data_IF_285665680983
#
_entry.id   IF_285665680983
#
_cell.length_a   1.000
_cell.length_b   1.000
_cell.length_c   1.000
_cell.angle_alpha   90.00
_cell.angle_beta   90.00
_cell.angle_gamma   90.00
#
_symmetry.space_group_name_H-M   'P 1'
#
loop_
_entity.id
_entity.type
_entity.pdbx_description
1 polymer ?
#
# COMPACT_ATOMS: atom_id res chain seq x y z
N UNK A 1 33.95 12.43 52.00
CA UNK A 1 34.15 13.56 50.43
C UNK A 1 34.75 12.82 49.44
N UNK A 2 33.27 12.08 48.99
CA UNK A 2 32.62 12.74 47.80
C UNK A 2 32.68 14.31 46.64
N UNK A 3 32.37 13.53 45.60
CA UNK A 3 32.17 14.91 44.52
C UNK A 3 32.68 13.99 43.11
N UNK A 4 31.89 13.94 42.22
CA UNK A 4 30.37 14.06 41.92
C UNK A 4 30.40 13.39 39.85
N UNK A 5 29.48 12.76 40.00
CA UNK A 5 28.55 12.64 38.60
C UNK A 5 29.04 12.96 37.46
N UNK A 6 29.14 11.54 36.80
CA UNK A 6 28.91 11.74 35.42
C UNK A 6 28.05 9.94 34.74
N UNK A 7 26.74 10.18 35.51
CA UNK A 7 25.78 9.32 34.59
C UNK A 7 25.62 10.28 33.45
N UNK A 8 26.06 9.94 32.53
CA UNK A 8 25.58 10.25 30.86
C UNK A 8 24.41 9.59 31.01
N UNK A 9 23.10 10.53 31.54
CA UNK A 9 21.73 10.21 31.07
C UNK A 9 21.97 10.27 29.36
N UNK A 10 21.91 9.08 28.69
CA UNK A 10 21.13 9.54 27.21
C UNK A 10 19.52 10.01 27.55
N UNK A 11 19.43 11.30 27.64
CA UNK A 11 17.97 11.42 27.29
C UNK A 11 17.65 10.76 25.98
N UNK A 12 17.23 9.66 26.05
CA UNK A 12 16.41 9.28 25.01
C UNK A 12 15.16 10.63 25.33
N UNK A 13 14.95 11.40 24.15
CA UNK A 13 13.79 12.08 24.07
C UNK A 13 12.35 11.07 23.43
N UNK A 14 11.92 10.33 24.56
CA UNK A 14 10.41 9.80 24.23
C UNK A 14 10.27 10.84 23.54
N UNK A 15 9.94 11.17 22.35
CA UNK A 15 8.64 11.95 21.56
C UNK A 15 7.63 11.13 21.99
N UNK A 16 7.00 11.39 23.08
CA UNK A 16 5.38 11.00 23.39
C UNK A 16 4.95 10.91 21.94
N UNK A 17 4.72 10.37 20.80
CA UNK A 17 4.05 10.49 19.58
C UNK A 17 2.52 10.94 20.29
N UNK A 18 2.29 11.91 20.02
CA UNK A 18 0.89 12.16 20.15
C UNK A 18 0.43 11.68 19.03
N UNK A 19 -1.05 10.41 19.59
CA UNK A 19 -1.74 10.00 18.17
C UNK A 19 -2.04 11.31 17.05
N UNK A 20 -2.12 11.00 16.16
CA UNK A 20 -2.75 11.95 14.82
C UNK A 20 -4.41 11.82 15.52
N UNK A 21 -4.41 13.06 15.40
CA UNK A 21 -6.47 13.77 15.80
C UNK A 21 -6.98 12.91 14.59
N UNK A 22 -8.58 12.54 15.11
CA UNK A 22 -9.15 12.42 13.90
C UNK A 22 -9.27 13.51 12.74
N UNK A 23 -9.38 13.67 11.91
CA UNK A 23 -9.54 14.44 10.60
C UNK A 23 -10.75 14.04 10.14
N UNK A 24 -12.29 14.58 10.12
CA UNK A 24 -13.21 14.70 9.48
C UNK A 24 -13.20 15.67 8.17
N UNK A 25 -12.14 16.46 7.89
CA UNK A 25 -12.43 17.09 6.84
C UNK A 25 -11.80 16.97 5.59
N UNK A 26 -10.83 15.93 5.53
CA UNK A 26 -10.41 15.26 4.22
C UNK A 26 -11.99 14.78 3.38
N UNK A 27 -11.77 15.19 1.96
CA UNK A 27 -12.39 15.29 1.04
C UNK A 27 -11.74 15.06 0.12
N UNK A 28 -11.78 14.00 -0.35
CA UNK A 28 -11.24 12.92 -1.99
C UNK A 28 -12.01 13.62 -3.28
N UNK A 29 -11.15 15.09 -3.59
CA UNK A 29 -11.54 15.30 -4.74
C UNK A 29 -10.52 16.47 -5.36
N UNK A 30 -9.28 16.00 -5.24
CA UNK A 30 -8.17 17.08 -6.20
C UNK A 30 -7.50 18.09 -5.57
N UNK A 31 -8.17 18.23 -4.97
CA UNK A 31 -7.62 19.99 -3.71
C UNK A 31 -7.02 19.07 -2.57
N UNK A 32 -6.02 19.51 -2.25
CA UNK A 32 -5.03 19.64 -1.08
C UNK A 32 -5.14 20.39 -0.08
N UNK A 33 -5.98 21.07 0.25
CA UNK A 33 -5.96 22.41 1.00
C UNK A 33 -6.56 21.85 2.22
N UNK A 34 -7.22 20.69 2.65
CA UNK A 34 -7.55 19.85 3.62
C UNK A 34 -6.64 19.29 4.33
N UNK A 35 -5.29 18.89 3.71
CA UNK A 35 -4.15 18.20 4.08
C UNK A 35 -2.84 19.27 4.84
N UNK A 36 -2.99 20.73 4.54
CA UNK A 36 -1.87 21.40 5.04
C UNK A 36 -2.06 21.03 6.48
N UNK A 37 -2.76 20.78 7.30
CA UNK A 37 -2.81 20.62 8.58
C UNK A 37 -2.09 18.97 9.38
N UNK A 38 -2.16 18.41 7.93
CA UNK A 38 -2.04 16.99 8.08
C UNK A 38 -0.54 16.81 8.59
N UNK A 39 -0.27 15.72 9.30
CA UNK A 39 1.52 15.67 9.60
C UNK A 39 1.97 15.33 8.39
N UNK A 40 3.11 15.87 7.79
CA UNK A 40 3.99 15.60 6.93
C UNK A 40 5.68 15.01 7.32
N UNK A 41 5.55 13.64 6.43
CA UNK A 41 7.05 12.78 6.41
C UNK A 41 7.38 12.69 5.22
N UNK A 42 8.53 13.19 5.10
CA UNK A 42 9.37 13.63 3.32
C UNK A 42 10.30 12.11 3.21
N UNK A 43 10.22 11.64 2.22
CA UNK A 43 11.19 10.81 1.45
C UNK A 43 12.14 11.20 0.66
N UNK A 44 13.56 10.99 0.68
CA UNK A 44 14.55 11.14 -0.05
C UNK A 44 14.33 11.54 -1.40
N UNK A 45 14.53 12.75 -2.12
CA UNK A 45 14.30 12.74 -3.67
C UNK A 45 15.50 12.02 -4.51
N UNK A 46 15.20 10.88 -4.88
CA UNK A 46 16.19 10.52 -5.97
C UNK A 46 16.38 10.98 -7.25
N UNK A 47 17.77 10.62 -7.41
CA UNK A 47 17.88 10.83 -8.76
C UNK A 47 18.29 9.95 -9.95
N UNK A 48 18.37 10.01 -11.51
CA UNK A 48 18.95 9.38 -12.41
C UNK A 48 20.32 8.31 -12.20
N UNK A 49 21.22 8.89 -11.14
CA UNK A 49 22.24 8.01 -11.05
C UNK A 49 22.53 7.24 -9.82
N UNK A 50 21.34 7.24 -8.91
CA UNK A 50 21.36 6.44 -8.00
C UNK A 50 22.38 6.63 -6.86
N UNK A 51 22.39 8.17 -6.45
CA UNK A 51 23.00 8.20 -5.08
C UNK A 51 22.64 8.58 -4.28
N UNK A 52 20.96 8.31 -4.08
CA UNK A 52 20.26 8.74 -2.75
C UNK A 52 20.01 7.42 -2.49
N UNK A 53 20.05 7.09 -1.46
CA UNK A 53 19.85 5.80 -0.28
C UNK A 53 18.68 6.04 0.81
N UNK A 54 17.47 5.34 1.17
CA UNK A 54 16.82 4.82 2.41
C UNK A 54 17.61 3.89 3.37
N UNK A 55 17.95 4.49 4.36
CA UNK A 55 17.85 3.61 5.75
C UNK A 55 17.20 2.59 5.96
N UNK A 56 17.64 1.35 6.17
CA UNK A 56 16.57 0.19 7.07
C UNK A 56 17.02 -0.03 8.82
N UNK A 57 16.01 0.78 9.22
CA UNK A 57 16.02 0.16 10.33
C UNK A 57 16.31 -1.45 10.88
N UNK A 58 15.76 -1.93 10.45
CA UNK A 58 16.22 -3.24 10.28
C UNK A 58 17.56 -3.83 10.22
N UNK A 59 18.10 -3.05 9.02
CA UNK A 59 19.70 -3.41 8.39
C UNK A 59 19.95 -2.06 8.09
N UNK A 60 20.25 -1.62 9.01
CA UNK A 60 21.23 0.22 9.22
C UNK A 60 22.53 0.19 8.52
N UNK A 61 23.15 -1.44 8.06
CA UNK A 61 24.35 -1.02 7.06
C UNK A 61 24.39 -1.03 5.80
N UNK A 62 23.18 -1.72 5.47
CA UNK A 62 22.93 -1.50 3.93
C UNK A 62 22.28 -0.04 3.38
N UNK A 63 23.00 0.20 2.09
CA UNK A 63 22.74 1.13 1.33
C UNK A 63 21.83 1.14 0.55
N UNK A 64 20.64 1.20 0.52
CA UNK A 64 19.57 0.29 -0.40
C UNK A 64 19.17 1.81 -1.39
N UNK A 65 18.93 1.98 -2.78
CA UNK A 65 19.05 3.14 -3.37
C UNK A 65 17.30 3.45 -3.35
N UNK A 66 17.10 4.34 -3.20
CA UNK A 66 15.63 4.95 -2.76
C UNK A 66 14.68 4.48 -3.82
N UNK A 67 14.70 4.65 -5.04
CA UNK A 67 13.88 4.13 -6.52
C UNK A 67 14.72 2.78 -6.96
N UNK A 68 14.30 1.51 -7.11
CA UNK A 68 15.10 0.72 -7.14
C UNK A 68 13.83 -0.67 -7.98
N UNK A 69 14.79 -2.25 -8.59
CA UNK A 69 13.96 -2.60 -9.31
C UNK A 69 13.25 -3.49 -8.36
N UNK A 70 12.02 -4.49 -8.05
CA UNK A 70 10.72 -5.01 -7.62
C UNK A 70 11.52 -6.26 -7.47
N UNK A 71 12.42 -6.67 -8.63
CA UNK A 71 13.05 -8.54 -8.67
C UNK A 71 14.34 -8.93 -7.24
N UNK A 72 14.63 -7.88 -6.41
CA UNK A 72 15.13 -8.65 -5.74
C UNK A 72 14.14 -8.77 -4.67
N UNK A 73 14.38 -10.13 -3.73
CA UNK A 73 13.46 -10.73 -2.70
C UNK A 73 14.29 -11.23 -1.34
N UNK A 74 15.36 -10.83 -1.18
CA UNK A 74 16.14 -11.33 0.15
C UNK A 74 16.19 -9.58 1.22
N UNK A 75 15.89 -9.88 2.30
CA UNK A 75 16.08 -9.06 3.37
C UNK A 75 17.32 -8.34 3.43
N UNK A 76 18.47 -9.21 2.75
CA UNK A 76 19.63 -8.05 3.16
C UNK A 76 20.08 -7.95 1.58
N UNK A 77 19.24 -8.01 0.58
CA UNK A 77 19.47 -7.84 -0.71
C UNK A 77 19.77 -6.28 -0.71
N UNK A 78 20.49 -6.01 -1.68
CA UNK A 78 20.69 -4.19 -2.23
C UNK A 78 20.64 -4.72 -3.66
N UNK A 79 19.12 -3.62 -3.77
CA UNK A 79 18.22 -3.69 -4.96
C UNK A 79 19.15 -2.66 -6.06
N UNK A 80 18.98 -2.84 -7.30
CA UNK A 80 19.34 -2.35 -8.42
C UNK A 80 18.79 -1.07 -8.05
N UNK A 81 19.61 0.07 -8.50
CA UNK A 81 18.72 1.53 -8.81
C UNK A 81 18.29 1.81 -10.16
N UNK A 82 16.70 2.05 -10.03
CA UNK A 82 16.07 2.08 -11.55
C UNK A 82 15.62 3.97 -11.14
N UNK A 83 16.03 4.71 -11.34
CA UNK A 83 15.18 6.19 -11.75
C UNK A 83 13.79 5.99 -12.77
N UNK A 84 12.58 6.48 -12.12
CA UNK A 84 11.65 6.80 -12.70
C UNK A 84 10.90 7.81 -11.70
N UNK A 85 10.82 9.05 -12.55
CA UNK A 85 10.14 10.34 -11.94
C UNK A 85 8.43 9.94 -11.47
N UNK A 86 8.21 9.50 -12.16
CA UNK A 86 6.79 9.03 -12.04
C UNK A 86 6.33 8.29 -10.36
N UNK A 87 7.28 7.44 -9.87
CA UNK A 87 7.15 6.80 -8.91
C UNK A 87 8.18 7.34 -7.38
N UNK A 88 9.10 8.05 -7.91
CA UNK A 88 10.02 8.43 -6.89
C UNK A 88 9.32 9.72 -5.90
N UNK A 89 8.88 9.62 -4.78
CA UNK A 89 8.12 9.71 -3.30
C UNK A 89 8.83 10.68 -2.72
N UNK A 90 8.53 11.91 -2.55
CA UNK A 90 9.05 13.40 -2.12
C UNK A 90 8.57 13.56 -0.80
N UNK A 91 7.23 13.00 -0.81
CA UNK A 91 6.51 13.77 0.71
C UNK A 91 4.64 12.81 0.43
N UNK A 92 4.72 12.24 1.66
CA UNK A 92 3.40 11.71 2.24
C UNK A 92 2.97 11.82 3.32
N UNK A 93 1.62 11.89 3.78
CA UNK A 93 0.54 12.24 5.16
C UNK A 93 -0.19 10.95 4.97
N UNK A 94 -0.51 11.03 6.11
CA UNK A 94 -1.54 10.07 6.26
C UNK A 94 -2.71 10.45 7.51
N UNK A 95 -3.98 10.36 7.39
CA UNK A 95 -4.94 10.82 8.62
C UNK A 95 -6.09 9.65 8.28
N UNK A 96 -6.87 10.01 9.42
CA UNK A 96 -8.23 8.79 9.74
C UNK A 96 -9.25 9.95 9.91
N UNK A 97 -10.63 9.32 9.62
CA UNK A 97 -11.59 9.42 10.60
C UNK A 97 -12.56 8.50 10.84
N UNK A 98 -13.75 8.23 11.58
CA UNK A 98 -14.36 7.13 12.25
C UNK A 98 -14.65 5.87 11.49
N UNK A 99 -14.18 5.76 10.21
CA UNK A 99 -14.36 5.32 8.84
C UNK A 99 -13.27 4.39 7.70
N UNK A 100 -12.75 5.30 7.71
CA UNK A 100 -11.39 5.12 6.90
C UNK A 100 -10.10 5.54 7.34
N UNK A 101 -8.92 5.29 6.53
CA UNK A 101 -7.61 5.54 6.47
C UNK A 101 -7.21 6.85 4.97
N UNK A 102 -6.96 7.99 5.18
CA UNK A 102 -6.70 8.66 4.29
C UNK A 102 -5.30 8.89 4.23
N UNK A 103 -4.68 8.43 2.92
CA UNK A 103 -3.30 8.70 2.30
C UNK A 103 -3.28 9.83 1.44
N UNK A 104 -1.94 10.67 1.25
CA UNK A 104 -1.79 11.23 0.56
C UNK A 104 -0.03 10.99 0.16
N UNK A 105 0.19 11.54 -1.45
CA UNK A 105 0.85 11.25 -1.50
C UNK A 105 1.73 12.59 -2.93
N UNK A 106 3.05 12.75 -2.62
CA UNK A 106 3.65 13.55 -3.56
C UNK A 106 5.07 13.33 -4.11
N UNK A 107 5.02 13.21 -5.40
CA UNK A 107 5.90 13.29 -5.93
C UNK A 107 7.23 13.79 -6.07
N UNK A 108 8.04 13.65 -7.52
CA UNK A 108 8.86 14.76 -7.54
C UNK A 108 8.34 15.43 -8.72
N UNK A 109 9.05 17.17 -9.30
CA UNK A 109 8.00 17.97 -9.76
C UNK A 109 8.20 17.33 -11.23
N UNK A 110 8.75 16.60 -11.67
CA UNK A 110 9.21 16.08 -13.33
C UNK A 110 8.27 14.13 -12.98
N UNK A 111 7.05 14.28 -11.99
CA UNK A 111 6.38 12.97 -11.96
C UNK A 111 5.38 13.22 -11.98
N UNK A 112 4.13 12.15 -12.74
CA UNK A 112 3.01 12.14 -12.00
C UNK A 112 2.42 10.72 -12.21
N UNK A 113 1.76 10.48 -10.90
CA UNK A 113 1.14 9.55 -10.27
C UNK A 113 -0.08 9.12 -11.36
N UNK A 114 0.13 7.55 -11.06
CA UNK A 114 -0.81 6.65 -12.28
C UNK A 114 0.08 6.94 -13.38
N UNK A 115 0.92 7.64 -14.08
CA UNK A 115 1.14 7.29 -15.09
C UNK A 115 1.62 6.21 -15.91
N UNK A 116 0.75 5.44 -16.89
CA UNK A 116 1.32 4.37 -17.83
C UNK A 116 1.24 4.60 -18.87
N UNK A 117 1.69 3.89 -19.97
CA UNK A 117 1.00 3.83 -21.12
C UNK A 117 0.24 2.81 -21.60
N UNK A 118 -0.48 3.51 -22.73
CA UNK A 118 -1.99 3.13 -23.10
C UNK A 118 -1.76 2.32 -25.04
N UNK A 119 -2.36 1.18 -24.73
CA UNK A 119 -2.21 0.10 -25.80
C UNK A 119 -0.85 -0.91 -25.25
N UNK A 120 -0.65 -1.46 -26.28
CA UNK A 120 0.40 -2.73 -26.38
C UNK A 120 1.89 -1.98 -26.00
N UNK A 121 2.06 -2.15 -24.62
CA UNK A 121 3.65 -1.70 -24.21
C UNK A 121 4.69 -2.22 -24.83
N UNK A 122 6.09 -2.21 -24.71
CA UNK A 122 7.49 -3.25 -24.76
C UNK A 122 7.47 -4.28 -24.11
N UNK A 123 6.80 -4.46 -23.37
CA UNK A 123 7.06 -5.22 -22.01
C UNK A 123 5.84 -5.83 -21.08
N UNK A 124 6.64 -7.44 -21.20
CA UNK A 124 5.39 -8.45 -20.31
C UNK A 124 6.27 -9.14 -19.28
N UNK A 125 6.54 -8.97 -18.46
CA UNK A 125 6.61 -9.76 -17.24
C UNK A 125 6.67 -10.84 -17.17
N UNK A 126 5.47 -11.40 -17.73
CA UNK A 126 5.42 -12.72 -17.38
C UNK A 126 5.55 -13.57 -18.75
N UNK A 127 6.07 -12.63 -19.95
CA UNK A 127 6.21 -13.19 -21.56
C UNK A 127 6.86 -11.88 -22.34
N UNK A 128 8.02 -11.74 -22.45
CA UNK A 128 8.84 -10.61 -22.93
C UNK A 128 8.76 -10.84 -24.44
N UNK A 129 7.90 -11.97 -24.98
CA UNK A 129 7.87 -11.78 -26.52
C UNK A 129 6.62 -11.02 -26.83
N UNK A 130 5.82 -10.97 -26.05
CA UNK A 130 4.32 -10.34 -26.11
C UNK A 130 4.62 -8.86 -25.32
N UNK A 131 4.02 -7.73 -26.15
CA UNK A 131 3.35 -6.51 -25.62
C UNK A 131 2.68 -6.68 -24.32
N UNK A 132 2.53 -6.29 -23.52
CA UNK A 132 1.50 -5.73 -21.81
C UNK A 132 0.89 -4.56 -21.84
N UNK A 133 0.19 -3.64 -21.84
CA UNK A 133 -0.23 -2.74 -21.49
C UNK A 133 0.77 -2.48 -20.21
N UNK A 134 0.71 -0.92 -19.99
CA UNK A 134 1.18 -0.65 -18.71
C UNK A 134 0.50 -0.73 -17.08
N UNK A 135 0.92 -0.74 -16.15
CA UNK A 135 0.44 -0.92 -15.00
C UNK A 135 1.17 0.18 -13.91
N UNK A 136 0.12 0.62 -12.70
CA UNK A 136 1.18 1.52 -12.14
C UNK A 136 -0.12 1.18 -10.85
N UNK A 137 0.36 0.75 -9.98
CA UNK A 137 -0.10 0.50 -8.59
C UNK A 137 0.55 1.51 -7.59
N UNK A 138 -0.59 2.30 -6.61
CA UNK A 138 -0.13 2.92 -5.36
C UNK A 138 -0.38 2.21 -4.52
N UNK A 139 -0.07 1.98 -3.77
CA UNK A 139 -0.32 0.42 -2.38
C UNK A 139 -0.26 1.53 -1.09
N UNK A 140 -1.05 1.08 0.13
CA UNK A 140 -0.87 1.66 1.39
C UNK A 140 -0.85 -0.16 1.90
N UNK A 141 0.47 -0.24 2.75
CA UNK A 141 0.54 -1.85 3.23
C UNK A 141 1.13 -1.42 4.96
N UNK A 142 0.06 -2.44 5.42
CA UNK A 142 -0.17 -2.48 7.25
C UNK A 142 -0.22 -3.59 7.60
N UNK A 143 0.86 -3.37 8.48
CA UNK A 143 1.00 -4.29 9.90
C UNK A 143 -0.14 -4.14 10.53
N UNK A 144 -0.85 -4.96 10.54
CA UNK A 144 -2.47 -4.69 11.49
C UNK A 144 -2.44 -4.99 12.78
N UNK A 145 -1.59 -5.86 12.95
CA UNK A 145 -1.43 -6.25 14.39
C UNK A 145 -0.61 -5.81 14.99
N UNK A 146 0.55 -5.22 14.87
CA UNK A 146 1.75 -4.90 15.07
C UNK A 146 2.79 -6.01 15.38
N UNK A 147 2.57 -7.30 14.92
CA UNK A 147 3.41 -8.74 15.04
C UNK A 147 4.30 -8.53 14.18
N UNK A 148 5.58 -8.51 14.25
CA UNK A 148 6.84 -9.03 12.71
C UNK A 148 7.00 -10.69 12.39
N UNK A 149 5.90 -11.40 13.22
CA UNK A 149 6.07 -12.62 12.81
C UNK A 149 4.85 -13.25 11.81
N UNK A 150 3.84 -12.42 11.70
CA UNK A 150 2.34 -12.32 10.70
C UNK A 150 2.95 -11.65 9.60
N UNK A 151 2.13 -11.90 8.47
CA UNK A 151 1.60 -10.96 7.25
C UNK A 151 3.17 -11.59 6.52
N UNK A 152 3.61 -10.62 5.78
CA UNK A 152 4.56 -10.74 5.05
C UNK A 152 6.15 -9.55 5.38
N UNK A 153 7.58 -10.16 4.65
CA UNK A 153 8.46 -8.96 4.56
C UNK A 153 8.10 -8.03 3.19
N UNK A 154 8.18 -7.03 3.57
CA UNK A 154 8.35 -5.56 2.38
C UNK A 154 9.26 -6.35 1.34
N UNK A 155 10.45 -6.17 1.35
CA UNK A 155 11.22 -7.67 1.18
C UNK A 155 10.08 -8.70 0.19
N UNK A 156 9.52 -9.37 0.01
CA UNK A 156 8.74 -10.27 -0.16
C UNK A 156 8.39 -9.77 -2.17
N UNK A 157 7.44 -8.57 -1.54
CA UNK A 157 7.16 -8.05 -2.57
C UNK A 157 8.00 -7.08 -3.83
N UNK A 158 8.83 -6.92 -3.17
CA UNK A 158 10.07 -6.17 -3.70
C UNK A 158 10.17 -4.91 -3.31
N UNK A 159 9.66 -4.67 -2.14
CA UNK A 159 9.80 -3.45 -2.12
C UNK A 159 11.60 -3.07 -0.61
N UNK A 160 11.63 -2.01 -0.19
CA UNK A 160 13.00 -1.88 0.29
C UNK A 160 12.66 0.05 0.65
N UNK A 161 13.29 0.21 2.05
CA UNK A 161 13.56 -0.33 3.05
C UNK A 161 13.14 -1.68 3.88
N UNK A 162 13.20 -2.80 3.74
CA UNK A 162 12.26 -4.04 3.97
C UNK A 162 12.25 -3.76 5.50
N UNK A 163 11.07 -4.33 5.73
CA UNK A 163 10.13 -4.92 7.28
C UNK A 163 9.33 -5.80 7.36
N UNK A 164 9.10 -5.95 8.34
CA UNK A 164 8.09 -7.89 8.82
C UNK A 164 6.89 -6.75 9.28
N UNK A 165 5.90 -7.82 8.93
CA UNK A 165 4.59 -7.99 9.71
C UNK A 165 3.77 -7.53 8.98
N UNK A 166 3.89 -7.43 7.60
CA UNK A 166 3.03 -6.61 6.78
C UNK A 166 1.28 -7.58 6.47
N UNK A 167 0.40 -7.67 7.17
CA UNK A 167 -0.31 -8.58 6.81
C UNK A 167 -2.13 -8.27 5.74
N UNK A 168 -1.38 -7.06 5.25
CA UNK A 168 -2.78 -6.42 4.57
C UNK A 168 -2.53 -4.90 3.86
N UNK A 169 -3.15 -4.98 2.78
CA UNK A 169 -2.97 -3.50 2.31
C UNK A 169 -4.10 -3.42 1.54
N UNK A 170 -4.31 -1.65 1.25
CA UNK A 170 -5.21 -1.43 0.24
C UNK A 170 -4.89 -0.61 -0.69
N UNK A 171 -4.99 -0.70 -2.09
CA UNK A 171 -4.37 -0.13 -3.32
C UNK A 171 -5.08 0.40 -4.18
N UNK A 172 -4.87 1.20 -5.46
CA UNK A 172 -5.19 1.64 -6.27
C UNK A 172 -4.32 0.83 -7.51
N UNK A 173 -4.49 0.72 -8.91
CA UNK A 173 -3.75 0.20 -9.86
C UNK A 173 -4.54 0.91 -11.52
N UNK A 174 -3.59 1.83 -12.07
CA UNK A 174 -4.02 2.39 -13.21
C UNK A 174 -3.67 1.09 -14.21
N UNK A 175 -4.13 1.02 -15.30
CA UNK A 175 -3.88 0.05 -16.38
C UNK A 175 -4.13 0.60 -17.49
N UNK A 176 -3.73 0.98 -18.79
CA UNK A 176 -3.40 0.74 -19.75
C UNK A 176 -3.80 2.00 -19.92
N UNK A 177 -3.48 3.44 -19.42
CA UNK A 177 -3.36 4.80 -19.35
C UNK A 177 -4.79 5.37 -18.57
N UNK A 178 -5.41 4.13 -17.98
CA UNK A 178 -6.92 4.70 -17.18
C UNK A 178 -6.89 3.92 -15.99
N UNK A 179 -7.75 4.39 -14.92
CA UNK A 179 -7.53 3.54 -13.71
C UNK A 179 -8.67 2.06 -13.75
N UNK A 180 -8.17 1.37 -13.48
CA UNK A 180 -8.17 0.19 -13.22
C UNK A 180 -9.32 -0.38 -12.14
N UNK A 181 -8.88 -0.26 -11.18
CA UNK A 181 -9.65 -0.60 -9.60
C UNK A 181 -8.95 0.01 -8.29
N UNK A 182 -9.67 -0.01 -7.63
CA UNK A 182 -9.40 -0.11 -6.39
C UNK A 182 -9.75 -1.19 -5.25
N UNK A 183 -8.57 -2.00 -4.62
CA UNK A 183 -8.49 -2.99 -3.84
C UNK A 183 -8.31 -3.50 -3.15
N UNK A 184 -8.43 -4.71 -1.96
CA UNK A 184 -7.81 -4.81 -0.09
C UNK A 184 -6.76 -5.81 -1.30
N UNK A 185 -5.96 -6.41 0.11
CA UNK A 185 -4.87 -7.48 -0.36
C UNK A 185 -5.15 -8.01 1.44
N UNK A 186 -5.74 -9.44 1.37
CA UNK A 186 -4.72 -9.90 2.69
C UNK A 186 -3.75 -11.22 2.42
N UNK A 187 -2.90 -10.67 2.95
CA UNK A 187 -1.16 -11.39 3.37
C UNK A 187 -1.27 -12.60 4.42
N UNK A 188 -2.54 -13.15 4.41
CA UNK A 188 -2.63 -14.10 5.60
C UNK A 188 -2.26 -15.59 4.98
N UNK A 189 -1.64 -15.84 3.92
CA UNK A 189 -1.03 -17.79 3.50
C UNK A 189 0.54 -17.73 2.82
N UNK A 190 0.72 -18.70 2.57
CA UNK A 190 2.15 -19.21 2.64
C UNK A 190 1.91 -20.44 0.87
N UNK A 191 0.68 -20.43 0.57
CA UNK A 191 0.80 -21.48 -0.65
C UNK A 191 -0.60 -21.30 -1.33
N UNK A 192 -0.64 -21.69 -2.75
CA UNK A 192 -1.99 -21.75 -2.90
C UNK A 192 -3.22 -22.37 -2.48
N UNK A 193 -3.13 -23.79 -1.87
CA UNK A 193 -4.27 -23.88 -1.59
C UNK A 193 -4.45 -23.39 0.18
N UNK A 194 -3.83 -22.14 0.89
CA UNK A 194 -4.12 -21.36 1.69
C UNK A 194 -4.84 -20.45 1.31
N UNK A 195 -4.32 -19.99 0.02
CA UNK A 195 -4.75 -19.24 -0.95
C UNK A 195 -6.28 -19.14 -0.97
N UNK A 196 -6.77 -20.22 -1.42
CA UNK A 196 -8.11 -20.99 -1.88
C UNK A 196 -9.17 -20.51 -0.57
N UNK A 197 -8.31 -21.18 1.22
CA UNK A 197 -9.50 -20.95 1.79
C UNK A 197 -9.25 -19.30 2.52
N UNK A 198 -8.43 -18.65 2.73
CA UNK A 198 -8.36 -17.42 2.81
C UNK A 198 -9.66 -16.62 2.12
N UNK A 199 -9.17 -16.85 0.84
CA UNK A 199 -10.77 -16.61 -0.24
C UNK A 199 -11.94 -17.02 0.12
N UNK A 200 -12.14 -18.37 0.70
CA UNK A 200 -13.44 -18.84 1.38
C UNK A 200 -14.02 -18.28 2.63
N UNK A 201 -12.82 -17.33 3.42
CA UNK A 201 -12.91 -16.76 4.43
C UNK A 201 -13.20 -15.18 4.29
N UNK A 202 -12.63 -14.69 3.49
CA UNK A 202 -13.05 -13.37 2.78
C UNK A 202 -14.46 -13.13 1.80
N UNK A 203 -14.89 -14.21 1.66
CA UNK A 203 -16.16 -14.28 1.43
C UNK A 203 -17.46 -14.57 2.41
N UNK A 204 -16.77 -14.82 3.73
CA UNK A 204 -17.37 -14.54 4.86
C UNK A 204 -17.27 -13.55 5.72
N UNK A 205 -16.70 -12.55 5.07
CA UNK A 205 -16.43 -10.95 5.98
C UNK A 205 -15.26 -11.45 7.00
N UNK A 206 -14.08 -12.46 6.33
CA UNK A 206 -13.72 -12.64 7.41
C UNK A 206 -12.01 -12.54 6.75
N UNK A 207 -10.81 -11.40 7.64
CA UNK A 207 -9.53 -11.64 7.25
C UNK A 207 -8.58 -12.64 7.98
N UNK A 208 -7.89 -13.07 7.60
CA UNK A 208 -6.90 -13.69 8.28
C UNK A 208 -5.46 -13.26 8.84
N UNK A 209 -5.26 -12.94 9.91
CA UNK A 209 -3.71 -12.44 10.30
C UNK A 209 -2.98 -13.66 10.70
N UNK A 210 -1.73 -13.88 9.83
CA UNK A 210 -0.66 -15.02 10.48
C UNK A 210 0.41 -14.72 9.40
N UNK A 211 1.71 -15.66 9.90
CA UNK A 211 2.84 -16.05 8.56
C UNK A 211 2.19 -16.55 7.57
N UNK A 212 2.57 -15.44 6.54
CA UNK A 212 2.69 -15.55 4.65
C UNK A 212 3.86 -15.63 4.07
N UNK A 213 3.44 -15.78 3.09
CA UNK A 213 4.84 -15.59 2.06
C UNK A 213 3.94 -15.13 0.29
N UNK A 214 4.43 -13.57 0.17
CA UNK A 214 4.06 -13.13 -0.54
C UNK A 214 3.59 -13.60 -2.03
N UNK A 215 4.11 -14.37 -2.52
CA UNK A 215 3.85 -15.17 -3.80
C UNK A 215 1.88 -15.38 -3.81
N UNK A 216 1.24 -15.18 -2.15
CA UNK A 216 0.09 -15.72 -1.99
C UNK A 216 -0.43 -14.69 -1.45
N UNK A 217 -1.62 -14.15 -1.86
CA UNK A 217 -2.49 -13.43 -1.30
C UNK A 217 -3.75 -13.22 -2.01
N UNK A 218 -5.10 -13.19 -0.91
CA UNK A 218 -6.56 -12.95 -1.70
C UNK A 218 -6.49 -11.50 -2.01
N UNK A 219 -6.41 -11.06 -3.04
CA UNK A 219 -6.78 -9.47 -3.30
C UNK A 219 -8.46 -9.31 -3.82
N UNK A 220 -9.27 -8.29 -3.19
CA UNK A 220 -10.52 -8.23 -3.57
C UNK A 220 -10.92 -6.54 -3.75
N UNK A 221 -12.02 -6.79 -4.40
CA UNK A 221 -13.34 -5.43 -4.49
C UNK A 221 -13.81 -5.48 -3.50
N UNK A 222 -14.33 -4.82 -2.32
CA UNK A 222 -15.83 -4.30 -1.89
C UNK A 222 -16.17 -3.46 -2.35
N UNK A 223 -17.65 -3.99 -2.48
CA UNK A 223 -19.01 -2.85 -2.24
C UNK A 223 -19.48 -2.69 -1.42
N UNK A 224 -20.36 -1.82 -1.16
CA UNK A 224 -21.66 -1.86 -0.08
C UNK A 224 -23.39 -1.46 -0.85
N UNK A 225 -22.99 -1.90 -2.10
CA UNK A 225 -24.29 -2.46 -2.92
C UNK A 225 -24.12 -3.14 -4.01
N UNK A 226 -24.55 -3.46 -4.68
CA UNK A 226 -24.58 -5.31 -5.66
C UNK A 226 -23.76 -4.28 -6.87
N UNK A 227 -22.64 -4.77 -7.32
CA UNK A 227 -22.17 -4.13 -8.66
C UNK A 227 -22.47 -4.16 -9.64
N UNK A 228 -22.36 -3.75 -10.31
CA UNK A 228 -22.65 -3.51 -12.04
C UNK A 228 -22.62 -4.63 -12.49
N UNK A 229 -23.70 -4.77 -13.93
CA UNK A 229 -23.26 -6.26 -14.60
C UNK A 229 -21.71 -6.03 -15.33
N UNK A 230 -21.82 -5.07 -15.64
CA UNK A 230 -20.21 -5.20 -16.32
C UNK A 230 -19.10 -5.32 -15.75
N UNK A 231 -19.09 -5.23 -13.64
CA UNK A 231 -17.77 -5.29 -13.23
C UNK A 231 -18.44 -6.46 -12.64
N UNK A 232 -19.29 -7.07 -12.38
CA UNK A 232 -19.74 -8.53 -12.16
C UNK A 232 -19.22 -9.44 -13.67
N UNK A 233 -19.14 -9.40 -14.26
CA UNK A 233 -18.70 -10.01 -16.18
C UNK A 233 -17.20 -10.17 -15.60
N UNK A 234 -16.03 -8.99 -15.06
CA UNK A 234 -14.82 -9.04 -14.66
C UNK A 234 -14.36 -10.09 -13.17
N UNK A 235 -15.50 -10.43 -12.56
CA UNK A 235 -15.06 -11.19 -11.36
C UNK A 235 -14.71 -12.39 -11.77
N UNK A 236 -13.47 -13.26 -11.46
CA UNK A 236 -13.28 -14.64 -11.40
C UNK A 236 -14.37 -15.83 -11.72
N UNK A 237 -14.99 -15.69 -10.33
CA UNK A 237 -16.32 -16.38 -9.70
C UNK A 237 -17.72 -15.48 -9.73
N UNK A 238 -18.01 -14.22 -9.90
CA UNK A 238 -18.88 -13.35 -10.06
C UNK A 238 -18.67 -12.52 -8.51
N UNK A 239 -19.64 -11.56 -7.84
CA UNK A 239 -19.25 -11.12 -6.61
C UNK A 239 -20.07 -12.11 -5.64
N UNK A 240 -19.43 -12.15 -4.24
CA UNK A 240 -20.08 -12.80 -3.09
C UNK A 240 -20.73 -11.97 -2.32
N UNK A 241 -22.13 -11.99 -2.08
CA UNK A 241 -22.86 -11.45 -0.73
C UNK A 241 -22.02 -11.89 0.17
N UNK A 242 -21.93 -10.79 0.98
CA UNK A 242 -21.04 -11.20 2.54
C UNK A 242 -22.34 -11.52 3.68
N UNK A 243 -22.18 -11.80 4.63
CA UNK A 243 -23.01 -12.40 5.27
C UNK A 243 -23.71 -11.48 6.44
N UNK A 244 -24.68 -11.21 7.43
CA UNK A 244 -25.33 -10.13 8.28
C UNK A 244 -24.23 -10.32 9.28
N UNK A 245 -23.82 -9.12 9.88
CA UNK A 245 -24.78 -7.44 9.22
C UNK A 245 -24.66 -6.95 8.40
N UNK A 246 -23.84 -7.19 6.99
CA UNK A 246 -23.28 -6.99 5.87
C UNK A 246 -24.38 -7.24 4.65
N UNK A 247 -25.31 -7.50 5.18
CA UNK A 247 -26.34 -8.05 3.75
C UNK A 247 -26.42 -6.75 2.76
N UNK A 248 -26.42 -7.28 1.73
CA UNK A 248 -26.26 -6.28 0.18
C UNK A 248 -24.42 -5.57 -0.13
N UNK A 249 -23.70 -6.04 1.25
CA UNK A 249 -22.01 -5.61 0.61
C UNK A 249 -21.60 -6.91 -0.10
N UNK A 250 -20.69 -6.54 -0.78
CA UNK A 250 -20.13 -7.97 -1.81
C UNK A 250 -18.28 -7.46 -1.69
N UNK A 251 -18.19 -8.51 -2.10
CA UNK A 251 -16.46 -9.06 -2.25
C UNK A 251 -16.27 -9.99 -3.91
N UNK A 252 -15.59 -9.16 -4.92
CA UNK A 252 -15.04 -9.38 -5.74
C UNK A 252 -13.74 -10.15 -5.77
N UNK A 253 -13.62 -11.43 -6.13
CA UNK A 253 -11.74 -11.45 -6.71
C UNK A 253 -11.46 -11.40 -7.98
N UNK A 254 -10.25 -10.03 -8.58
CA UNK A 254 -10.38 -9.83 -9.61
C UNK A 254 -9.10 -10.85 -10.04
N UNK A 255 -9.26 -10.85 -11.34
CA UNK A 255 -8.08 -11.56 -12.44
C UNK A 255 -7.15 -10.71 -12.44
N UNK A 256 -6.10 -11.25 -12.54
CA UNK A 256 -4.75 -10.52 -12.42
C UNK A 256 -5.14 -10.01 -14.33
N UNK A 257 -4.36 -8.64 -14.49
CA UNK A 257 -4.85 -7.92 -15.77
C UNK A 257 -6.30 -7.54 -16.19
N UNK A 258 -7.49 -8.16 -15.28
CA UNK A 258 -9.35 -7.39 -15.69
C UNK A 258 -9.26 -6.11 -16.02
N UNK A 259 -9.94 -6.16 -17.44
CA UNK A 259 -9.67 -4.41 -17.77
C UNK A 259 -11.06 -3.78 -16.75
N UNK A 260 -10.46 -2.87 -16.31
CA UNK A 260 -11.52 -1.91 -15.46
C UNK A 260 -12.37 -1.22 -15.92
N UNK A 261 -13.08 -0.25 -15.44
CA UNK A 261 -12.71 -0.01 -14.47
C UNK A 261 -13.83 -0.54 -12.96
N UNK A 262 -13.17 -1.20 -11.73
CA UNK A 262 -14.38 -1.53 -10.56
C UNK A 262 -13.78 -0.48 -9.75
N UNK A 263 -15.11 -0.60 -9.36
CA UNK A 263 -15.45 1.25 -8.67
C UNK A 263 -15.23 0.92 -7.17
N UNK A 264 -15.47 -0.07 -6.70
CA UNK A 264 -15.21 -0.52 -5.14
C UNK A 264 -15.48 0.74 -4.60
N UNK A 265 -14.99 0.80 -3.01
CA UNK A 265 -15.48 1.68 -2.00
C UNK A 265 -13.52 2.61 -1.96
N UNK A 266 -12.85 1.53 -2.33
CA UNK A 266 -11.36 2.54 -2.96
C UNK A 266 -11.66 3.29 -3.13
N UNK A 267 -11.24 4.81 -3.00
CA UNK A 267 -11.37 6.19 -3.77
C UNK A 267 -10.20 6.75 -3.66
N UNK A 268 -9.80 8.18 -4.79
CA UNK A 268 -8.85 8.69 -5.18
C UNK A 268 -9.31 9.75 -5.93
N UNK A 269 -8.30 10.91 -5.50
CA UNK A 269 -8.39 11.90 -6.49
C UNK A 269 -6.86 12.17 -7.03
N UNK A 270 -6.51 12.87 -7.96
CA UNK A 270 -5.19 13.36 -8.48
C UNK A 270 -5.27 15.21 -8.55
N UNK A 271 -4.26 16.18 -8.17
CA UNK A 271 -3.76 17.41 -8.78
C UNK A 271 -3.95 17.07 -9.96
N UNK A 272 -4.47 18.41 -10.66
CA UNK A 272 -4.71 18.92 -11.84
C UNK A 272 -3.25 18.07 -12.64
N UNK A 273 -2.18 18.62 -12.37
CA UNK A 273 -0.87 17.98 -12.40
C UNK A 273 -0.34 16.33 -12.44
N UNK A 274 -0.95 15.67 -11.91
CA UNK A 274 -0.93 14.44 -11.37
C UNK A 274 -0.08 14.07 -10.69
N UNK A 275 0.87 15.29 -9.64
CA UNK A 275 2.13 15.31 -8.87
C UNK A 275 1.52 14.52 -7.62
N UNK A 276 0.36 15.09 -6.98
CA UNK A 276 0.02 14.94 -5.48
C UNK A 276 -1.46 14.04 -6.33
N UNK A 277 -1.62 12.94 -5.16
CA UNK A 277 -2.73 12.48 -5.17
C UNK A 277 -2.81 11.81 -3.68
N UNK A 278 -4.82 11.87 -3.59
CA UNK A 278 -4.91 11.29 -2.06
C UNK A 278 -6.14 10.03 -2.55
N UNK A 279 -5.76 9.41 -1.37
CA UNK A 279 -7.09 8.20 -1.35
C UNK A 279 -7.57 7.79 -0.31
N UNK A 280 -8.79 7.48 0.00
CA UNK A 280 -9.48 6.80 0.99
C UNK A 280 -9.74 5.39 1.15
N UNK A 281 -9.75 4.65 1.51
CA UNK A 281 -9.87 3.40 2.45
C UNK A 281 -10.52 3.33 3.46
N UNK A 282 -11.92 2.77 3.34
CA UNK A 282 -13.04 2.34 4.91
C UNK A 282 -12.64 1.12 5.40
N UNK A 283 -12.28 1.26 6.53
CA UNK A 283 -12.13 0.11 7.71
C UNK A 283 -12.37 -0.93 7.00
N UNK A 284 -13.97 -1.01 6.48
CA UNK A 284 -14.62 -2.32 6.61
C UNK A 284 -14.14 -3.04 5.41
N UNK A 285 -13.46 -2.54 4.45
CA UNK A 285 -12.48 -3.27 3.49
C UNK A 285 -11.56 -4.41 3.75
N UNK A 286 -11.38 -4.08 5.24
CA UNK A 286 -10.06 -4.81 6.11
C UNK A 286 -10.88 -6.09 6.46
N UNK A 287 -12.18 -6.29 6.36
CA UNK A 287 -13.43 -7.19 7.09
C UNK A 287 -13.28 -7.47 8.01
N UNK A 288 -13.47 -8.25 9.11
CA UNK A 288 -13.16 -8.63 10.70
C UNK A 288 -12.03 -9.47 10.57
N UNK A 289 -11.61 -9.40 11.84
CA UNK A 289 -10.60 -10.42 12.00
C UNK A 289 -10.92 -12.10 12.53
N UNK A 290 -10.33 -12.92 12.13
CA UNK A 290 -11.23 -14.38 11.66
C UNK A 290 -11.33 -14.95 13.29
N UNK A 291 -10.45 -14.11 14.22
CA UNK A 291 -10.38 -15.26 15.27
C UNK A 291 -10.88 -14.36 16.75
N UNK A 292 -10.92 -13.10 16.17
CA UNK A 292 -11.97 -12.41 17.44
C UNK A 292 -12.95 -11.87 16.99
N UNK A 293 -13.62 -11.67 15.49
CA UNK A 293 -14.67 -11.46 14.76
C UNK A 293 -14.65 -9.72 15.19
N UNK A 294 -13.74 -9.13 15.66
CA UNK A 294 -13.64 -7.92 15.36
C UNK A 294 -13.28 -7.46 14.38
N UNK A 295 -13.25 -5.68 14.03
CA UNK A 295 -13.29 -5.23 12.65
C UNK A 295 -11.55 -5.10 12.71
N UNK A 296 -11.08 -5.47 11.67
CA UNK A 296 -9.78 -5.98 11.32
C UNK A 296 -8.50 -4.57 11.69
N UNK A 297 -9.37 -3.34 11.20
CA UNK A 297 -8.59 -2.02 11.35
C UNK A 297 -9.97 -1.57 12.10
N UNK A 298 -9.44 -0.64 12.78
CA UNK A 298 -10.39 0.47 13.72
C UNK A 298 -9.69 1.27 14.66
N UNK A 299 -10.45 2.06 15.12
CA UNK A 299 -9.65 3.23 16.09
C UNK A 299 -9.49 2.74 17.67
N UNK A 300 -8.68 3.32 18.23
CA UNK A 300 -7.47 2.40 19.42
C UNK A 300 -6.49 2.08 19.35
N UNK A 301 -6.15 1.08 17.31
CA UNK A 301 -5.14 0.88 17.14
C UNK A 301 -3.89 1.95 16.69
N UNK A 302 -2.78 1.07 16.86
CA UNK A 302 -1.23 1.41 16.84
C UNK A 302 -1.16 -0.16 15.15
N UNK A 303 -0.79 1.02 14.48
CA UNK A 303 -0.32 -0.28 13.25
C UNK A 303 0.92 0.54 12.07
N UNK A 304 1.96 -0.12 11.87
CA UNK A 304 2.91 0.25 11.03
C UNK A 304 2.47 -0.01 9.42
N UNK A 305 2.96 1.42 9.11
CA UNK A 305 2.29 1.40 7.31
C UNK A 305 3.73 2.19 6.64
N UNK A 306 3.84 1.55 5.51
CA UNK A 306 5.00 1.72 4.53
C UNK A 306 3.75 2.17 3.49
N UNK A 307 4.49 3.21 2.46
CA UNK A 307 3.61 3.92 1.10
C UNK A 307 4.25 3.29 -0.22
N UNK A 308 3.52 2.77 -1.12
CA UNK A 308 4.96 2.19 -2.44
C UNK A 308 4.33 2.63 -3.99
N UNK A 309 5.01 3.43 -4.93
CA UNK A 309 4.59 3.91 -5.92
C UNK A 309 5.35 2.40 -6.31
N UNK A 310 4.95 1.96 -7.83
CA UNK A 310 5.08 0.52 -8.08
C UNK A 310 4.62 0.77 -9.77
N UNK A 311 5.52 0.63 -11.27
CA UNK A 311 5.12 1.13 -12.67
C UNK A 311 5.98 0.04 -12.82
N UNK A 312 5.21 -0.51 -14.50
CA UNK A 312 6.23 -1.20 -15.18
C UNK A 312 6.94 -0.31 -16.06
N UNK A 313 7.76 -0.93 -16.95
CA UNK A 313 9.33 -0.26 -17.11
C UNK A 313 8.81 1.02 -18.77
N UNK A 314 8.06 1.57 -18.72
CA UNK A 314 8.11 2.41 -19.84
C UNK A 314 8.73 3.63 -19.79
N UNK A 315 8.35 3.84 -18.51
CA UNK A 315 9.44 5.41 -17.95
C UNK A 315 10.48 5.18 -17.01
N UNK A 316 11.07 4.36 -16.62
CA UNK A 316 12.17 3.75 -15.98
C UNK A 316 13.35 3.91 -17.04
N UNK A 317 14.93 4.28 -16.00
CA UNK A 317 15.68 3.95 -16.54
C UNK A 317 16.81 3.56 -15.30
N UNK A 318 17.37 2.36 -15.66
CA UNK A 318 17.17 1.50 -17.65
C UNK A 318 15.53 1.04 -17.37
N UNK A 319 14.96 0.48 -18.46
CA UNK A 319 13.67 -0.09 -18.63
C UNK A 319 13.34 -1.12 -17.74
N UNK A 320 13.75 -1.23 -16.59
CA UNK A 320 12.73 -2.21 -15.63
C UNK A 320 11.85 -1.91 -15.07
N UNK A 321 11.05 -2.79 -14.30
CA UNK A 321 9.59 -2.12 -13.22
C UNK A 321 10.76 -1.96 -11.98
N UNK A 322 9.48 -0.82 -11.48
CA UNK A 322 10.46 0.24 -10.54
C UNK A 322 9.42 0.60 -9.89
N UNK A 323 9.92 0.41 -8.39
CA UNK A 323 9.31 0.59 -7.21
C UNK A 323 10.19 1.80 -6.23
N UNK A 324 8.74 2.77 -5.43
CA UNK A 324 9.66 3.60 -4.55
C UNK A 324 8.86 3.29 -3.40
N UNK A 325 9.27 3.12 -2.29
CA UNK A 325 8.59 2.84 -1.23
C UNK A 325 9.43 3.68 0.26
N UNK A 326 8.30 4.27 0.74
CA UNK A 326 8.78 4.83 1.87
C UNK A 326 9.32 4.00 2.95
N UNK A 327 10.07 4.56 3.98
CA UNK A 327 10.62 4.39 5.10
C UNK A 327 9.17 3.65 5.49
N UNK A 328 9.08 2.56 6.81
CA UNK A 328 8.18 2.39 7.29
C UNK A 328 7.55 2.88 8.54
N UNK A 329 6.41 4.06 8.65
CA UNK A 329 5.65 4.47 9.83
C UNK A 329 5.25 3.71 11.16
N UNK A 330 5.26 3.87 12.11
CA UNK A 330 4.05 3.89 13.67
C UNK A 330 3.00 4.97 13.09
N UNK A 331 1.54 4.19 13.45
CA UNK A 331 0.74 6.01 12.98
C UNK A 331 -0.59 4.85 14.10
N UNK A 332 -0.88 5.83 14.71
CA UNK A 332 -1.94 5.47 15.75
C UNK A 332 -3.29 6.24 15.27
N UNK A 333 -4.38 4.97 15.21
CA UNK A 333 -6.08 5.55 14.86
C UNK A 333 -6.59 6.12 16.24
N UNK A 334 -6.04 7.12 16.79
CA UNK A 334 -6.71 7.97 18.05
C UNK A 334 -8.21 7.81 18.18
N UNK A 335 -8.85 7.38 19.37
CA UNK A 335 -9.72 7.42 19.96
C UNK A 335 -10.33 9.16 19.82
N UNK A 336 -11.40 9.48 20.38
CA UNK A 336 -11.69 10.93 20.46
C UNK A 336 -11.11 11.18 21.90
#
# INVERSE_FOLDING_TARGET
>A
MNLFNRILLIYSVIQILKSDPINRDIIIDGNFDDWLDVRSYTDPRDNINGTVYQESPWFPSLKIPDCHDTDSKKQTDIPKHIYNPNVNIVEFKIAHDDSSLYVYYRVVDDGVIGKTSAGLGPFNRSDPSKPSAGRFYIKTIINLDMNDTTGIWLNEDGFYPTAPGFDGRFRIEFYNGTYNQGSYADHGTNNSNETSYVIEENKQNKFLIRPAAQAYSSVYIYWRQKPTQDEIKRCLDGPYELPAPYDNHYVCFSKDCAPGPFNGIVTYARSAKGKELQMRAPFLGFLLNKDTGLPTLQLGMTVNISLSLETTPEYSIPQEWVSDTTATIQYTLSER
#
